data_IF_941541934074
#
_entry.id   IF_941541934074
#
_cell.length_a   1.000
_cell.length_b   1.000
_cell.length_c   1.000
_cell.angle_alpha   90.00
_cell.angle_beta   90.00
_cell.angle_gamma   90.00
#
_symmetry.space_group_name_H-M   'P 1'
#
loop_
_entity.id
_entity.type
_entity.pdbx_description
1 polymer ?
#
# COMPACT_ATOMS: atom_id res chain seq x y z
N UNK A 1 -23.17 15.02 -3.62
CA UNK A 1 -22.67 14.76 -3.19
C UNK A 1 -22.54 13.14 -2.03
N UNK A 2 -22.22 12.25 -2.12
CA UNK A 2 -21.61 10.97 -1.94
C UNK A 2 -21.60 11.39 -0.41
N UNK A 3 -22.38 10.81 0.50
CA UNK A 3 -22.36 10.83 2.10
C UNK A 3 -21.29 9.61 2.38
N UNK A 4 -19.88 10.30 2.55
CA UNK A 4 -18.88 9.91 2.69
C UNK A 4 -19.39 8.78 3.99
N UNK A 5 -19.69 7.69 4.54
CA UNK A 5 -20.01 6.95 5.50
C UNK A 5 -19.01 7.05 6.13
N UNK A 6 -19.07 7.41 7.67
CA UNK A 6 -17.82 7.46 8.88
C UNK A 6 -17.42 6.07 8.92
N UNK A 7 -17.73 5.18 8.93
CA UNK A 7 -17.33 3.68 8.39
C UNK A 7 -15.97 3.80 7.24
N UNK A 8 -16.48 3.85 6.12
CA UNK A 8 -15.84 4.28 5.11
C UNK A 8 -14.51 5.02 5.37
N UNK A 9 -14.40 6.17 5.86
CA UNK A 9 -13.25 7.01 6.72
C UNK A 9 -12.30 5.88 7.36
N UNK A 10 -12.77 5.49 8.27
CA UNK A 10 -12.42 4.65 9.64
C UNK A 10 -11.53 3.55 8.63
N UNK A 11 -12.01 3.10 8.13
CA UNK A 11 -11.83 1.45 7.18
C UNK A 11 -10.47 1.74 6.07
N UNK A 12 -10.46 3.42 5.80
CA UNK A 12 -9.15 3.96 5.32
C UNK A 12 -8.16 4.14 5.87
N UNK A 13 -8.28 4.57 7.07
CA UNK A 13 -7.36 5.22 8.18
C UNK A 13 -7.03 3.91 8.48
N UNK A 14 -7.44 2.92 9.09
CA UNK A 14 -7.17 1.92 9.52
C UNK A 14 -6.72 0.98 8.21
N UNK A 15 -6.79 0.65 6.96
CA UNK A 15 -6.15 0.46 5.94
C UNK A 15 -4.47 1.43 5.69
N UNK A 16 -4.73 2.34 5.89
CA UNK A 16 -3.35 3.04 5.47
C UNK A 16 -2.21 3.00 6.43
N UNK A 17 -3.06 2.43 7.91
CA UNK A 17 -1.98 2.20 9.34
C UNK A 17 -1.52 0.86 8.87
N UNK A 18 -2.58 -0.14 8.48
CA UNK A 18 -1.87 -1.59 8.31
C UNK A 18 -0.68 -1.65 7.28
N UNK A 19 -0.92 -0.60 5.93
CA UNK A 19 -0.08 -1.06 5.04
C UNK A 19 0.84 -0.44 5.81
N UNK A 20 1.42 0.64 6.15
CA UNK A 20 2.18 1.47 6.64
C UNK A 20 3.39 0.69 7.71
N UNK A 21 2.20 -0.23 8.58
CA UNK A 21 2.67 -1.12 9.67
C UNK A 21 3.16 -2.12 8.81
N UNK A 22 3.10 -2.72 7.98
CA UNK A 22 3.27 -4.14 7.15
C UNK A 22 4.49 -3.85 6.29
N UNK A 23 4.45 -2.37 5.66
CA UNK A 23 5.57 -1.79 5.08
C UNK A 23 7.16 -1.68 6.28
N UNK A 24 6.79 -1.34 7.07
CA UNK A 24 7.93 -0.94 7.95
C UNK A 24 8.12 -2.88 8.03
N UNK A 25 7.57 -3.58 8.17
CA UNK A 25 7.87 -4.92 9.14
C UNK A 25 8.35 -5.51 7.49
N UNK A 26 8.41 -5.33 6.79
CA UNK A 26 8.57 -5.73 5.22
C UNK A 26 10.95 -5.15 5.43
N UNK A 27 10.41 -3.96 5.29
CA UNK A 27 12.09 -3.09 5.50
C UNK A 27 12.79 -3.70 6.49
N UNK A 28 12.05 -4.10 8.09
CA UNK A 28 13.18 -5.18 8.72
C UNK A 28 13.36 -6.32 8.69
N UNK A 29 12.47 -6.82 7.94
CA UNK A 29 13.14 -8.31 7.10
C UNK A 29 14.19 -8.26 6.17
N UNK A 30 14.13 -6.77 5.08
CA UNK A 30 15.36 -6.66 4.46
C UNK A 30 16.71 -6.42 5.63
N UNK A 31 16.74 -5.57 5.83
CA UNK A 31 17.38 -5.04 6.86
C UNK A 31 18.26 -6.17 7.69
N UNK A 32 17.50 -7.17 8.28
CA UNK A 32 17.64 -8.66 8.94
C UNK A 32 18.36 -9.68 8.47
N UNK A 33 17.95 -9.59 6.62
CA UNK A 33 18.62 -10.47 5.66
C UNK A 33 20.06 -10.00 5.01
N UNK A 34 20.27 -8.31 5.00
CA UNK A 34 21.64 -7.94 4.90
C UNK A 34 22.35 -7.69 5.78
N UNK A 35 21.95 -7.62 7.27
CA UNK A 35 22.76 -8.05 8.66
C UNK A 35 23.39 -9.63 8.53
N UNK A 36 22.60 -10.69 8.27
CA UNK A 36 23.00 -11.80 8.30
C UNK A 36 24.27 -11.89 6.98
N UNK A 37 23.39 -11.10 5.98
CA UNK A 37 25.14 -11.36 4.54
C UNK A 37 25.67 -10.94 5.27
N UNK A 38 26.05 -9.56 5.75
CA UNK A 38 27.30 -9.35 6.91
C UNK A 38 28.02 -9.95 7.86
N UNK A 39 27.27 -10.64 8.38
CA UNK A 39 27.97 -11.41 9.69
C UNK A 39 28.69 -12.71 9.15
N UNK A 40 27.71 -13.68 7.92
CA UNK A 40 27.97 -14.65 7.89
C UNK A 40 28.31 -15.64 8.67
N UNK A 41 28.46 -17.21 8.15
CA UNK A 41 28.56 -18.04 9.24
C UNK A 41 27.06 -18.86 9.40
N UNK A 42 27.42 -19.43 10.78
CA UNK A 42 26.17 -20.53 11.21
C UNK A 42 25.18 -19.16 11.73
N UNK A 43 25.69 -17.99 12.46
CA UNK A 43 24.92 -17.16 13.22
C UNK A 43 23.53 -16.11 12.14
N UNK A 44 24.71 -16.25 10.91
CA UNK A 44 23.72 -15.98 9.37
C UNK A 44 22.55 -16.59 9.25
N UNK A 45 23.22 -18.18 9.33
CA UNK A 45 21.93 -19.14 8.98
C UNK A 45 20.71 -19.04 9.92
N UNK A 46 21.18 -18.96 10.98
CA UNK A 46 20.10 -19.24 12.16
C UNK A 46 19.23 -18.17 12.14
N UNK A 47 19.79 -16.70 11.82
CA UNK A 47 19.24 -15.31 11.59
C UNK A 47 18.20 -15.35 9.72
N UNK A 48 18.96 -16.05 8.96
CA UNK A 48 18.01 -16.17 8.34
C UNK A 48 16.48 -16.94 8.18
N UNK A 49 17.03 -18.40 8.34
CA UNK A 49 15.99 -19.38 9.04
C UNK A 49 14.91 -18.60 9.98
N UNK A 50 15.17 -17.86 10.46
CA UNK A 50 14.51 -17.51 12.05
C UNK A 50 13.62 -16.73 11.20
N UNK A 51 14.11 -15.35 10.45
CA UNK A 51 13.54 -14.68 9.26
C UNK A 51 12.58 -15.32 8.14
N UNK A 52 12.98 -16.25 7.96
CA UNK A 52 11.79 -17.21 6.64
C UNK A 52 11.06 -17.79 7.98
N UNK A 53 11.06 -18.54 8.61
CA UNK A 53 10.36 -19.32 8.85
C UNK A 53 9.39 -18.76 10.16
N UNK A 54 9.80 -17.94 10.84
CA UNK A 54 8.78 -17.42 12.13
C UNK A 54 7.86 -15.93 11.48
N UNK A 55 9.84 -15.14 11.30
CA UNK A 55 8.72 -13.49 10.74
C UNK A 55 8.03 -13.70 9.92
N UNK A 56 8.44 -14.04 8.94
CA UNK A 56 7.60 -13.99 7.34
C UNK A 56 6.20 -14.31 7.34
N UNK A 57 5.74 -15.59 7.74
CA UNK A 57 4.65 -16.22 8.10
C UNK A 57 3.77 -15.56 9.14
N UNK A 58 4.31 -14.73 10.11
CA UNK A 58 3.22 -13.51 10.79
C UNK A 58 2.67 -12.51 10.16
N UNK A 59 4.21 -11.98 9.39
CA UNK A 59 4.25 -10.42 8.91
C UNK A 59 3.16 -10.78 7.87
N UNK A 60 3.39 -12.10 7.04
CA UNK A 60 2.31 -11.96 5.87
C UNK A 60 0.43 -12.40 6.16
N UNK A 61 0.69 -13.44 7.46
CA UNK A 61 -0.70 -13.29 8.15
C UNK A 61 -1.24 -11.63 8.33
N UNK A 62 -0.76 -10.75 9.38
CA UNK A 62 -0.92 -9.68 9.06
C UNK A 62 -1.15 -9.11 8.12
N UNK A 63 -0.24 -9.03 7.09
CA UNK A 63 -0.57 -8.11 5.88
C UNK A 63 -2.07 -8.77 5.07
N UNK A 64 -2.30 -9.98 5.11
CA UNK A 64 -3.91 -10.65 4.40
C UNK A 64 -4.30 -10.25 5.30
N UNK A 65 -4.86 -9.96 6.04
CA UNK A 65 -5.84 -9.43 7.05
C UNK A 65 -6.09 -7.79 7.05
N UNK A 66 -4.97 -7.45 6.61
CA UNK A 66 -5.02 -5.77 5.87
C UNK A 66 -5.49 -5.26 4.73
N UNK A 67 -4.94 -6.13 3.98
CA UNK A 67 -5.44 -6.37 2.41
C UNK A 67 -6.48 -7.03 2.67
N UNK A 68 -7.71 -8.03 3.16
CA UNK A 68 -8.50 -8.00 3.24
C UNK A 68 -9.23 -7.10 3.69
N UNK A 69 -9.33 -6.27 4.13
CA UNK A 69 -9.78 -5.25 5.12
C UNK A 69 -10.03 -4.35 4.04
N UNK A 70 -8.97 -4.06 3.58
CA UNK A 70 -8.78 -3.12 2.42
C UNK A 70 -9.90 -3.23 1.13
N UNK A 71 -9.44 -4.51 0.87
CA UNK A 71 -10.65 -4.88 -0.24
C UNK A 71 -12.12 -4.86 0.15
N UNK A 72 -12.32 -5.30 1.53
CA UNK A 72 -14.19 -5.33 1.90
C UNK A 72 -14.45 -3.27 1.84
N UNK A 73 -13.35 -3.08 1.96
CA UNK A 73 -13.37 -1.20 2.18
C UNK A 73 -13.97 -0.82 0.62
N UNK A 74 -12.71 -1.36 0.00
CA UNK A 74 -12.50 -0.81 -1.78
C UNK A 74 -14.36 -1.53 -2.76
N UNK A 75 -14.70 -2.34 -2.17
CA UNK A 75 -16.10 -2.95 -2.45
C UNK A 75 -17.75 -2.37 -2.24
N UNK A 76 -17.17 -1.78 -1.06
CA UNK A 76 -18.06 -0.79 0.06
C UNK A 76 -17.91 0.37 -0.57
N UNK A 77 -17.18 1.04 -0.54
CA UNK A 77 -17.23 2.05 -0.98
C UNK A 77 -17.32 2.54 -2.91
N UNK A 78 -17.51 1.36 -3.37
CA UNK A 78 -17.05 1.61 -5.13
C UNK A 78 -16.06 2.58 -5.37
N UNK A 79 -15.26 3.16 -4.31
CA UNK A 79 -13.87 3.49 -5.25
C UNK A 79 -13.38 2.49 -5.23
N UNK A 80 -13.31 2.26 -6.93
CA UNK A 80 -12.28 1.55 -7.30
C UNK A 80 -10.85 2.27 -7.04
N UNK A 81 -10.11 1.74 -5.72
CA UNK A 81 -8.69 2.93 -5.65
C UNK A 81 -7.72 2.51 -6.95
N UNK A 82 -7.91 1.51 -7.60
CA UNK A 82 -7.09 1.26 -9.15
C UNK A 82 -8.20 1.15 -10.31
N UNK A 83 -9.25 1.89 -10.09
CA UNK A 83 -9.75 1.79 -11.41
C UNK A 83 -9.93 3.34 -12.13
N UNK A 84 -8.99 3.35 -13.92
CA UNK A 84 -9.17 4.08 -14.26
C UNK A 84 -10.24 5.73 -14.35
N UNK A 85 -10.96 5.62 -13.19
CA UNK A 85 -11.38 7.34 -13.23
C UNK A 85 -10.29 7.91 -12.46
N UNK A 86 -9.29 7.30 -11.92
CA UNK A 86 -8.59 8.57 -11.62
C UNK A 86 -7.58 9.30 -12.50
N UNK A 87 -7.18 8.47 -12.79
CA UNK A 87 -6.48 8.69 -14.13
C UNK A 87 -7.21 9.94 -15.17
N UNK A 88 -9.09 9.38 -15.27
CA UNK A 88 -9.49 10.27 -15.76
C UNK A 88 -9.84 11.70 -15.48
N UNK A 89 -9.44 12.08 -13.83
CA UNK A 89 -9.47 12.97 -13.26
C UNK A 89 -8.70 13.97 -13.63
N UNK A 90 -7.23 13.05 -13.47
CA UNK A 90 -5.93 13.68 -13.59
C UNK A 90 -5.73 14.47 -14.64
N UNK A 91 -6.26 13.33 -15.41
CA UNK A 91 -6.20 13.60 -17.19
C UNK A 91 -6.87 14.64 -18.09
N UNK A 92 -8.17 14.32 -17.27
CA UNK A 92 -9.18 15.63 -17.72
C UNK A 92 -8.76 17.28 -16.88
N UNK A 93 -8.43 17.45 -15.89
CA UNK A 93 -7.68 18.99 -15.08
C UNK A 93 -6.55 18.82 -15.86
N UNK A 94 -5.76 17.80 -16.71
CA UNK A 94 -4.49 18.37 -17.28
C UNK A 94 -4.82 18.53 -18.78
N UNK A 95 -6.21 18.34 -19.24
CA UNK A 95 -6.68 18.74 -20.35
C UNK A 95 -7.06 19.90 -20.51
N UNK A 96 -7.98 19.81 -19.33
CA UNK A 96 -8.31 21.76 -18.74
C UNK A 96 -7.45 22.42 -19.01
N UNK A 97 -6.11 22.46 -18.56
CA UNK A 97 -5.08 23.43 -18.16
C UNK A 97 -4.67 23.69 -19.72
N UNK A 98 -4.33 22.88 -20.50
CA UNK A 98 -3.92 22.52 -21.57
C UNK A 98 -4.54 23.36 -22.52
N UNK A 99 -5.64 23.35 -22.80
CA UNK A 99 -7.06 23.93 -23.39
C UNK A 99 -6.83 25.30 -23.10
N UNK A 100 -6.71 26.23 -21.85
CA UNK A 100 -6.88 27.09 -21.27
C UNK A 100 -5.49 28.20 -21.86
N UNK A 101 -4.39 27.25 -21.80
CA UNK A 101 -2.80 28.39 -22.00
C UNK A 101 -2.62 28.17 -23.78
N UNK A 102 -3.44 27.30 -24.83
CA UNK A 102 -3.84 27.78 -26.11
C UNK A 102 -4.46 28.54 -26.42
N UNK A 103 -3.88 29.68 -27.09
CA UNK A 103 -4.27 30.92 -27.35
C UNK A 103 -5.03 30.54 -28.39
N UNK A 104 -6.60 31.12 -28.51
CA UNK A 104 -7.16 30.80 -30.29
C UNK A 104 -6.35 31.48 -31.44
N UNK A 105 -5.48 30.99 -31.50
CA UNK A 105 -5.17 31.35 -33.08
C UNK A 105 -6.45 31.58 -34.06
N UNK A 106 -6.88 32.88 -34.47
CA UNK A 106 -7.71 33.16 -35.42
C UNK A 106 -7.25 32.83 -37.00
#
# INVERSE_FOLDING_TARGET
>A
MVKKSKIVEVLNTVFGWGIYVVLIAGGLAFFGFLAALIIGGESATSLAVFIHKQYFPIVIKVSSIVIMIGLINMYISNQHALSITLDKQEADEELASIKQEQPKVG
#
